data_IF_179442809734
#
_entry.id   IF_179442809734
#
_cell.length_a   1.000
_cell.length_b   1.000
_cell.length_c   1.000
_cell.angle_alpha   90.00
_cell.angle_beta   90.00
_cell.angle_gamma   90.00
#
_symmetry.space_group_name_H-M   'P 1'
#
loop_
_entity.id
_entity.type
_entity.pdbx_description
1 polymer ?
#
# COMPACT_ATOMS: atom_id res chain seq x y z
N UNK A 1 7.63 8.29 2.93
CA UNK A 1 8.17 7.50 3.17
C UNK A 1 9.70 7.82 2.67
N UNK A 2 10.36 6.90 3.12
CA UNK A 2 11.69 6.69 2.92
C UNK A 2 12.26 6.08 1.26
N UNK A 3 13.48 6.83 1.09
CA UNK A 3 13.80 6.12 -0.17
C UNK A 3 13.93 4.65 -0.24
N UNK A 4 14.56 3.56 0.70
CA UNK A 4 15.01 2.42 0.31
C UNK A 4 13.54 1.76 0.67
N UNK A 5 12.65 2.23 1.39
CA UNK A 5 11.03 1.81 1.21
C UNK A 5 10.07 1.66 0.08
N UNK A 6 10.03 3.40 -0.77
CA UNK A 6 9.66 3.43 -2.11
C UNK A 6 10.22 2.12 -3.00
N UNK A 7 11.54 2.05 -2.95
CA UNK A 7 12.11 1.08 -3.90
C UNK A 7 11.81 -0.48 -3.90
N UNK A 8 11.70 -0.58 -2.52
CA UNK A 8 11.16 -1.93 -1.89
C UNK A 8 9.56 -2.38 -2.63
N UNK A 9 8.93 -1.37 -2.02
CA UNK A 9 7.65 -1.32 -2.38
C UNK A 9 7.29 -1.73 -4.29
N UNK A 10 7.72 -0.78 -4.58
CA UNK A 10 7.69 -0.56 -6.16
C UNK A 10 8.36 -2.20 -5.99
N UNK A 11 9.51 -2.58 -6.11
CA UNK A 11 9.43 -3.56 -6.35
C UNK A 11 8.68 -4.86 -6.31
N UNK A 12 8.28 -5.02 -4.61
CA UNK A 12 7.07 -6.29 -4.50
C UNK A 12 5.73 -5.76 -5.10
N UNK A 13 5.25 -4.29 -5.10
CA UNK A 13 4.06 -4.45 -6.15
C UNK A 13 4.34 -5.16 -7.84
N UNK A 14 5.65 -4.39 -7.94
CA UNK A 14 5.89 -4.97 -9.52
C UNK A 14 5.79 -6.44 -10.00
N UNK A 15 6.60 -7.11 -8.84
CA UNK A 15 6.46 -8.78 -8.53
C UNK A 15 5.45 -9.40 -8.05
N UNK A 16 5.08 -8.72 -7.90
CA UNK A 16 3.33 -9.49 -7.53
C UNK A 16 2.21 -9.28 -8.25
N UNK A 17 2.42 -8.87 -9.19
CA UNK A 17 1.44 -8.16 -10.69
C UNK A 17 0.67 -7.19 -10.58
N UNK A 18 1.18 -6.08 -9.02
CA UNK A 18 -0.02 -4.81 -9.24
C UNK A 18 -0.10 -4.16 -10.45
N UNK A 19 -0.67 -3.57 -10.81
CA UNK A 19 -1.06 -2.36 -12.12
C UNK A 19 -0.32 -0.98 -11.82
N UNK A 20 -0.09 -0.44 -10.60
CA UNK A 20 0.69 0.55 -10.68
C UNK A 20 0.63 1.12 -9.28
N UNK A 21 1.61 2.01 -8.40
CA UNK A 21 2.22 2.72 -7.45
C UNK A 21 1.13 4.00 -6.98
N UNK A 22 0.34 4.54 -5.92
CA UNK A 22 0.33 5.59 -6.25
C UNK A 22 1.34 6.48 -4.59
N UNK A 23 1.90 7.48 -5.55
CA UNK A 23 2.19 7.96 -4.43
C UNK A 23 2.14 9.66 -3.37
N UNK A 24 2.28 9.54 -2.16
CA UNK A 24 1.54 10.59 -1.47
C UNK A 24 2.66 11.79 -2.25
N UNK A 25 2.38 13.16 -1.79
CA UNK A 25 3.33 14.21 -1.93
C UNK A 25 4.89 14.23 -0.96
N UNK A 26 4.40 13.16 0.29
CA UNK A 26 6.17 13.29 0.95
C UNK A 26 6.56 12.47 0.69
N UNK A 27 6.17 11.13 -0.43
CA UNK A 27 6.98 9.87 -0.36
C UNK A 27 8.58 10.44 -1.10
N UNK A 28 9.36 9.95 -0.82
CA UNK A 28 10.99 10.02 -1.80
C UNK A 28 10.50 9.56 -3.30
N UNK A 29 11.34 10.51 -4.23
CA UNK A 29 10.89 9.91 -5.42
C UNK A 29 11.52 8.51 -5.61
N UNK A 30 10.66 7.91 -6.42
CA UNK A 30 11.35 6.64 -7.06
C UNK A 30 12.43 6.83 -7.72
N UNK A 31 13.17 7.98 -8.66
CA UNK A 31 13.81 7.77 -9.21
C UNK A 31 15.22 8.26 -8.51
N UNK A 32 15.07 8.40 -7.20
CA UNK A 32 16.36 8.84 -6.22
C UNK A 32 17.17 7.60 -6.42
N UNK A 33 18.46 7.54 -6.59
CA UNK A 33 19.58 6.60 -6.60
C UNK A 33 19.60 5.23 -6.04
N UNK A 34 18.76 5.60 -4.65
CA UNK A 34 19.10 4.37 -3.86
C UNK A 34 17.45 3.95 -3.69
N UNK A 35 16.33 4.31 -4.15
CA UNK A 35 15.42 3.65 -4.88
C UNK A 35 14.74 2.77 -5.84
N UNK A 36 15.83 3.40 -6.73
CA UNK A 36 16.52 2.65 -8.43
C UNK A 36 17.06 1.38 -7.74
N UNK A 37 17.96 1.67 -6.61
CA UNK A 37 18.87 0.93 -6.81
C UNK A 37 18.24 -0.53 -5.66
N UNK A 38 17.09 -0.43 -4.46
CA UNK A 38 16.52 -0.97 -3.74
C UNK A 38 15.32 -1.56 -4.92
N UNK A 39 14.80 -0.99 -6.14
CA UNK A 39 13.53 -1.43 -7.10
C UNK A 39 14.22 -2.49 -7.78
N UNK A 40 16.19 -2.90 -7.89
CA UNK A 40 16.32 -3.43 -8.86
C UNK A 40 15.64 -2.46 -10.42
N UNK A 41 15.71 -1.74 -10.12
CA UNK A 41 15.05 -1.13 -11.67
C UNK A 41 13.30 -1.73 -12.12
N UNK A 42 12.79 -1.95 -10.93
CA UNK A 42 11.08 -2.13 -11.26
C UNK A 42 10.86 -0.69 -11.77
N UNK A 43 11.17 0.32 -10.63
CA UNK A 43 10.53 2.05 -11.03
C UNK A 43 10.60 2.48 -12.60
N UNK A 44 11.22 1.18 -13.64
CA UNK A 44 11.04 2.19 -14.78
C UNK A 44 10.03 1.21 -15.69
N UNK A 45 9.37 -0.04 -15.01
CA UNK A 45 8.53 0.08 -15.65
C UNK A 45 7.26 -0.29 -15.17
N UNK A 46 7.06 -0.62 -13.83
CA UNK A 46 6.08 -0.36 -12.88
C UNK A 46 5.31 1.60 -13.16
N UNK A 47 4.17 1.00 -13.73
CA UNK A 47 3.64 2.81 -13.55
C UNK A 47 3.04 2.99 -12.49
N UNK A 48 3.42 4.56 -12.42
CA UNK A 48 3.25 5.15 -10.97
C UNK A 48 3.04 6.95 -11.62
N UNK A 49 2.31 7.53 -10.30
CA UNK A 49 1.77 8.98 -9.99
C UNK A 49 2.06 9.32 -9.03
N UNK A 50 2.52 10.67 -8.50
CA UNK A 50 2.32 11.64 -7.40
C UNK A 50 0.86 11.80 -7.36
N UNK A 51 0.31 11.67 -6.46
CA UNK A 51 -1.07 12.03 -6.39
C UNK A 51 -0.87 13.72 -5.08
N UNK A 52 -1.05 14.79 -5.80
CA UNK A 52 -1.14 16.66 -5.32
C UNK A 52 -1.90 16.53 -4.41
N UNK A 53 -3.20 16.23 -4.43
CA UNK A 53 -4.25 16.52 -3.80
C UNK A 53 -4.75 15.07 -3.00
N UNK A 54 -3.68 14.48 -1.93
CA UNK A 54 -4.06 13.57 -1.01
C UNK A 54 -4.69 13.40 -0.15
N UNK A 55 -5.83 14.96 -0.18
CA UNK A 55 -6.87 14.51 0.74
C UNK A 55 -8.64 14.37 0.16
N UNK A 56 -8.28 14.72 -1.05
CA UNK A 56 -9.01 13.90 -1.96
C UNK A 56 -9.46 12.79 -2.45
N UNK A 57 -7.89 12.44 -2.36
CA UNK A 57 -7.63 11.52 -3.18
C UNK A 57 -8.23 9.56 -2.69
N UNK A 58 -9.00 9.22 -1.48
CA UNK A 58 -10.24 8.17 -1.12
C UNK A 58 -11.56 8.48 -2.13
N UNK A 59 -11.92 9.77 -1.96
CA UNK A 59 -13.28 10.31 -3.08
C UNK A 59 -12.81 9.71 -4.48
N UNK A 60 -11.84 9.80 -4.88
CA UNK A 60 -11.12 10.08 -6.31
C UNK A 60 -10.78 8.25 -7.02
N UNK A 61 -10.42 7.67 -5.39
CA UNK A 61 -10.33 6.06 -5.76
C UNK A 61 -11.76 5.44 -5.69
N UNK A 62 -12.85 6.24 -4.93
CA UNK A 62 -13.72 5.30 -5.30
C UNK A 62 -14.74 5.94 -6.41
N UNK A 63 -14.82 7.03 -6.51
CA UNK A 63 -14.80 7.33 -7.96
C UNK A 63 -14.89 6.82 -9.00
N UNK A 64 -13.36 6.27 -8.97
CA UNK A 64 -13.07 5.35 -10.26
C UNK A 64 -13.38 3.91 -10.09
N UNK A 65 -14.31 3.18 -9.27
CA UNK A 65 -14.83 1.96 -8.60
C UNK A 65 -13.46 0.85 -8.01
N UNK A 66 -12.70 1.54 -7.14
CA UNK A 66 -11.55 1.28 -6.65
C UNK A 66 -12.37 0.81 -5.07
N UNK A 67 -12.26 -0.18 -4.84
CA UNK A 67 -12.30 -0.67 -3.50
C UNK A 67 -11.25 -0.20 -2.18
N UNK A 68 -10.86 0.07 -1.45
CA UNK A 68 -9.47 0.47 -0.58
C UNK A 68 -9.65 0.02 0.43
N UNK A 69 -8.45 -0.98 1.20
CA UNK A 69 -7.50 -1.62 1.98
C UNK A 69 -6.76 -1.29 2.76
N UNK A 70 -6.91 -0.09 4.16
CA UNK A 70 -6.07 -0.04 4.47
C UNK A 70 -5.66 -0.61 5.57
N UNK A 71 -4.51 -0.56 5.41
CA UNK A 71 -3.03 -1.35 6.27
C UNK A 71 -3.55 -0.50 7.87
N UNK A 72 -4.25 -1.00 8.75
CA UNK A 72 -3.97 -0.72 9.66
C UNK A 72 -4.35 -1.14 11.25
N UNK A 73 -3.80 -0.61 12.27
CA UNK A 73 -3.11 -1.35 13.64
C UNK A 73 -4.85 -0.69 14.55
N UNK A 74 -6.01 -0.44 14.27
CA UNK A 74 -7.21 -0.06 14.25
C UNK A 74 -7.74 -1.21 15.15
N UNK A 75 -8.42 -0.87 16.37
CA UNK A 75 -9.30 -2.35 16.71
C UNK A 75 -10.32 -2.68 16.27
N UNK A 76 -10.62 -1.99 15.14
CA UNK A 76 -11.64 -2.49 14.28
C UNK A 76 -11.35 -3.29 12.88
N UNK A 77 -9.56 -3.05 12.78
CA UNK A 77 -9.31 -4.27 11.65
C UNK A 77 -9.75 -5.52 11.83
N UNK A 78 -9.54 -6.01 10.69
CA UNK A 78 -10.28 -7.03 10.02
C UNK A 78 -8.94 -7.88 10.22
N UNK A 79 -8.38 -9.16 10.41
CA UNK A 79 -7.46 -10.08 9.64
C UNK A 79 -7.48 -10.11 8.07
N UNK A 80 -6.43 -9.89 7.93
CA UNK A 80 -5.79 -9.79 6.47
C UNK A 80 -6.18 -11.72 5.52
N UNK A 81 -6.15 -12.38 6.40
CA UNK A 81 -6.53 -13.47 5.95
C UNK A 81 -7.76 -14.29 6.08
N UNK A 82 -8.96 -13.39 6.60
CA UNK A 82 -10.27 -13.40 6.73
C UNK A 82 -11.13 -12.30 5.82
N UNK A 83 -10.08 -11.49 4.79
CA UNK A 83 -10.78 -11.21 3.97
C UNK A 83 -10.42 -11.39 2.53
N UNK A 84 -11.20 -12.23 1.39
CA UNK A 84 -10.84 -12.70 0.30
C UNK A 84 -11.15 -11.38 -1.08
N UNK A 85 -10.93 -10.64 -1.81
CA UNK A 85 -11.31 -9.63 -2.64
C UNK A 85 -12.32 -10.44 -3.74
N UNK A 86 -12.95 -9.70 -4.14
CA UNK A 86 -13.99 -10.02 -4.86
C UNK A 86 -13.30 -10.46 -6.21
N UNK A 87 -13.79 -11.09 -6.94
CA UNK A 87 -13.63 -11.22 -8.68
C UNK A 87 -13.85 -10.35 -9.75
N UNK A 88 -12.84 -9.96 -10.05
CA UNK A 88 -12.86 -8.28 -11.18
C UNK A 88 -12.69 -7.25 -10.17
N UNK A 89 -12.79 -7.12 -8.53
CA UNK A 89 -12.62 -5.95 -8.24
C UNK A 89 -11.75 -5.28 -8.87
N UNK A 90 -11.62 -3.95 -8.69
CA UNK A 90 -10.32 -2.92 -8.55
C UNK A 90 -10.11 -3.03 -7.17
N UNK A 91 -9.36 -3.42 -7.17
CA UNK A 91 -8.38 -3.14 -5.16
C UNK A 91 -7.37 -2.27 -5.01
N UNK A 92 -7.26 -1.07 -4.13
CA UNK A 92 -6.27 -0.07 -4.01
C UNK A 92 -6.08 -0.73 -2.39
N UNK A 93 -4.78 -1.16 -1.98
CA UNK A 93 -4.00 -1.17 -1.22
C UNK A 93 -3.34 -0.29 -0.07
N UNK A 94 -3.86 0.47 0.47
CA UNK A 94 -3.38 2.14 1.05
C UNK A 94 -2.28 1.48 2.25
N UNK A 95 -1.39 2.22 2.35
CA UNK A 95 -0.39 1.76 3.46
C UNK A 95 0.22 3.01 4.14
N UNK A 96 0.29 3.25 5.24
CA UNK A 96 0.87 4.26 5.50
C UNK A 96 2.53 4.48 5.79
N UNK A 97 3.20 5.38 6.23
CA UNK A 97 4.23 5.74 6.66
C UNK A 97 5.15 4.91 7.62
N UNK A 98 6.22 4.23 7.71
CA UNK A 98 6.55 4.14 9.30
C UNK A 98 6.99 4.67 10.43
N UNK A 99 6.05 4.57 11.68
CA UNK A 99 5.36 5.17 12.65
C UNK A 99 4.50 5.66 12.73
N UNK A 100 3.61 6.98 12.08
CA UNK A 100 2.09 7.26 11.99
C UNK A 100 1.71 6.18 11.57
N UNK A 101 2.24 5.58 10.83
CA UNK A 101 0.89 4.73 9.80
C UNK A 101 -0.03 5.50 8.79
N UNK A 102 -1.07 5.42 8.76
CA UNK A 102 -2.26 6.07 8.19
C UNK A 102 -2.89 6.89 9.11
N UNK A 103 -3.01 8.40 8.53
CA UNK A 103 -3.60 9.47 9.14
C UNK A 103 -5.38 8.89 9.29
N UNK A 104 -5.86 9.22 10.18
CA UNK A 104 -7.13 8.91 10.51
C UNK A 104 -8.07 9.74 9.40
N UNK A 105 -7.96 10.15 8.55
CA UNK A 105 -8.39 10.38 7.56
C UNK A 105 -8.85 9.06 6.61
N UNK A 106 -7.75 8.67 6.10
CA UNK A 106 -7.61 7.62 5.26
C UNK A 106 -7.96 6.37 5.76
N UNK A 107 -7.54 6.08 6.85
CA UNK A 107 -8.38 4.88 7.74
C UNK A 107 -9.59 5.11 7.78
N UNK A 108 -10.42 6.20 8.26
CA UNK A 108 -12.14 6.74 8.35
C UNK A 108 -12.51 6.06 6.76
N UNK A 109 -11.83 6.94 5.85
CA UNK A 109 -12.03 6.46 4.14
C UNK A 109 -12.45 5.40 3.53
N UNK A 110 -11.48 4.81 3.92
CA UNK A 110 -11.11 3.14 3.85
C UNK A 110 -12.51 2.77 3.64
N UNK A 111 -12.51 1.81 2.72
CA UNK A 111 -14.05 0.60 2.41
C UNK A 111 -13.54 -0.47 3.55
N UNK A 112 -12.39 -1.13 3.86
CA UNK A 112 -12.29 -1.90 4.91
C UNK A 112 -10.68 -1.14 5.06
N UNK A 113 -10.67 -1.92 6.85
CA UNK A 113 -9.28 -1.75 7.60
C UNK A 113 -8.81 -3.45 7.45
N UNK A 114 -7.52 -3.06 7.59
CA UNK A 114 -7.12 -4.92 7.76
C UNK A 114 -5.95 -4.57 8.08
N UNK A 115 -5.63 -5.78 8.85
CA UNK A 115 -4.34 -5.97 9.76
C UNK A 115 -3.73 -7.37 9.31
N UNK A 116 -2.15 -7.07 9.33
CA UNK A 116 -1.39 -8.71 8.94
C UNK A 116 -1.92 -9.11 10.71
N UNK A 117 -2.44 -10.54 11.04
CA UNK A 117 -2.44 -10.86 12.35
C UNK A 117 -0.82 -11.38 11.97
N UNK A 118 -0.39 -10.16 13.94
CA UNK A 118 0.87 -11.13 14.64
C UNK A 118 0.98 -11.90 15.72
N UNK A 119 2.43 -12.27 15.76
CA UNK A 119 2.41 -12.76 17.37
C UNK A 119 2.46 -12.23 18.19
N UNK A 120 2.39 -12.66 19.55
CA UNK A 120 2.07 -12.12 20.71
C UNK A 120 3.17 -11.22 21.16
N UNK A 121 3.56 -9.57 21.07
CA UNK A 121 4.72 -8.87 21.43
C UNK A 121 5.30 -8.12 20.13
N UNK A 122 4.92 -8.21 19.34
CA UNK A 122 5.17 -7.38 18.00
C UNK A 122 4.00 -7.03 17.64
N UNK A 123 4.34 -5.85 17.19
CA UNK A 123 2.38 -4.91 16.94
C UNK A 123 2.56 -4.88 15.19
N UNK A 124 3.89 -4.94 14.57
CA UNK A 124 3.99 -5.09 12.88
C UNK A 124 5.06 -5.13 12.49
N UNK A 125 5.39 -5.25 10.64
CA UNK A 125 6.20 -5.38 10.23
C UNK A 125 6.72 -3.78 9.43
N UNK A 126 8.02 -3.86 8.40
CA UNK A 126 8.33 -2.64 8.55
C UNK A 126 7.74 -2.24 7.33
N UNK A 127 7.03 -1.18 6.44
CA UNK A 127 6.14 -1.31 5.29
C UNK A 127 6.82 -1.51 4.17
N UNK A 128 7.86 -1.93 3.55
CA UNK A 128 7.99 -2.95 2.48
C UNK A 128 7.72 -4.39 2.76
N UNK A 129 7.68 -5.08 3.65
CA UNK A 129 7.27 -6.51 4.21
C UNK A 129 5.37 -6.46 4.41
N UNK A 130 5.46 -5.60 5.15
CA UNK A 130 3.52 -5.39 4.95
C UNK A 130 2.87 -5.48 3.86
N UNK A 131 3.73 -4.16 2.66
CA UNK A 131 3.48 -4.40 1.47
C UNK A 131 3.74 -5.85 0.52
N UNK A 132 4.44 -6.42 0.92
CA UNK A 132 5.08 -7.54 0.32
C UNK A 132 3.59 -8.90 0.76
N UNK A 133 3.59 -9.26 1.84
CA UNK A 133 2.28 -9.94 2.17
C UNK A 133 0.62 -9.17 2.01
N UNK A 134 0.29 -8.10 1.47
CA UNK A 134 -0.93 -7.51 1.21
C UNK A 134 -0.19 -7.52 -0.02
N UNK A 135 0.37 -7.58 -1.14
CA UNK A 135 -0.01 -8.04 -2.27
C UNK A 135 0.10 -9.36 -2.68
N UNK A 136 0.45 -9.84 -1.55
CA UNK A 136 0.43 -11.63 -2.35
C UNK A 136 -0.50 -11.69 -1.51
N UNK A 137 -1.39 -11.94 -0.96
CA UNK A 137 -2.42 -11.91 -0.44
C UNK A 137 -3.40 -11.40 -1.74
N UNK A 138 -3.38 -9.90 -1.67
CA UNK A 138 -4.50 -9.64 -3.07
C UNK A 138 -4.32 -9.80 -4.41
N UNK A 139 -2.84 -10.69 -4.59
CA UNK A 139 -2.51 -10.96 -6.05
C UNK A 139 -3.95 -11.59 -7.05
N UNK A 140 -3.79 -11.29 -8.24
CA UNK A 140 -4.79 -11.74 -9.20
C UNK A 140 -4.33 -13.19 -9.42
N UNK A 141 -5.36 -13.85 -9.28
CA UNK A 141 -5.29 -15.46 -9.23
C UNK A 141 -5.23 -15.86 -10.77
#
# INVERSE_FOLDING_TARGET
MTASNIGAVMRNVAALGFDAVLLSPRCADPLYRRSVKVAMGAVFSLPYARIDDWYGAPELLRAHGFTSYAMSLAADSVPLDEFEPEAGERLAVVIGSEGPGLTEHWQRAADHRVTIPMAAGIDSLNVAASTAIACWHFRPR
#
